data_IF_570133652874
#
_entry.id   IF_570133652874
#
_cell.length_a   1.000
_cell.length_b   1.000
_cell.length_c   1.000
_cell.angle_alpha   90.00
_cell.angle_beta   90.00
_cell.angle_gamma   90.00
#
_symmetry.space_group_name_H-M   'P 1'
#
loop_
_entity.id
_entity.type
_entity.pdbx_description
1 polymer ?
#
# COMPACT_ATOMS: atom_id res chain seq x y z
N UNK A 1 15.35 -15.13 -44.55
CA UNK A 1 16.87 -15.26 -44.08
C UNK A 1 17.27 -15.90 -42.94
N UNK A 2 17.69 -17.19 -43.02
CA UNK A 2 18.23 -17.81 -42.45
C UNK A 2 20.30 -17.28 -42.22
N UNK A 3 19.90 -16.72 -40.72
CA UNK A 3 20.98 -16.02 -40.08
C UNK A 3 20.95 -17.36 -38.45
N UNK A 4 22.49 -17.56 -38.31
CA UNK A 4 22.21 -17.88 -37.04
C UNK A 4 21.96 -17.33 -35.48
N UNK A 5 21.23 -17.93 -34.47
CA UNK A 5 20.36 -17.06 -33.42
C UNK A 5 20.96 -17.73 -32.21
N UNK A 6 21.47 -16.81 -31.59
CA UNK A 6 22.13 -17.28 -29.94
C UNK A 6 20.53 -17.52 -29.38
N UNK A 7 19.80 -18.14 -28.82
CA UNK A 7 18.87 -18.53 -28.04
C UNK A 7 19.25 -19.28 -26.54
N UNK A 8 18.83 -18.58 -25.42
CA UNK A 8 18.71 -19.18 -24.12
C UNK A 8 17.51 -19.48 -23.77
N UNK A 9 17.00 -20.48 -23.52
CA UNK A 9 16.07 -21.24 -23.01
C UNK A 9 16.14 -21.90 -21.26
N UNK A 10 15.70 -21.49 -20.32
CA UNK A 10 15.64 -22.13 -19.32
C UNK A 10 15.78 -23.77 -19.13
N UNK A 11 14.97 -24.08 -20.05
CA UNK A 11 14.58 -25.30 -19.15
C UNK A 11 15.49 -26.58 -20.69
N UNK A 12 16.52 -26.03 -20.96
CA UNK A 12 17.58 -26.33 -22.18
C UNK A 12 18.93 -25.87 -21.59
N UNK A 13 18.95 -25.00 -20.72
CA UNK A 13 20.41 -24.47 -20.72
C UNK A 13 20.44 -24.42 -18.93
N UNK A 14 19.73 -24.77 -18.62
CA UNK A 14 19.87 -25.19 -16.79
C UNK A 14 19.72 -26.79 -16.69
N UNK A 15 20.53 -27.27 -15.67
CA UNK A 15 20.22 -28.59 -15.15
C UNK A 15 19.59 -28.50 -13.98
N UNK A 16 18.34 -28.70 -14.76
CA UNK A 16 16.84 -28.65 -13.22
C UNK A 16 16.97 -29.80 -12.50
N UNK A 17 17.99 -30.98 -12.50
CA UNK A 17 17.91 -31.70 -11.48
C UNK A 17 19.06 -31.46 -10.66
N UNK A 18 19.83 -30.69 -10.94
CA UNK A 18 21.13 -30.12 -9.75
C UNK A 18 20.38 -28.77 -8.99
N UNK A 19 20.26 -29.16 -7.61
CA UNK A 19 19.51 -28.23 -6.88
C UNK A 19 20.37 -26.75 -6.67
N UNK A 20 21.92 -27.34 -6.79
CA UNK A 20 22.89 -26.34 -6.17
C UNK A 20 23.06 -25.38 -7.67
N UNK A 21 23.07 -25.91 -8.76
CA UNK A 21 23.09 -25.37 -9.89
C UNK A 21 21.89 -24.41 -10.17
N UNK A 22 20.80 -24.83 -9.35
CA UNK A 22 19.46 -24.55 -9.76
C UNK A 22 19.41 -23.28 -9.04
N UNK A 23 19.48 -23.47 -7.54
CA UNK A 23 19.96 -22.32 -6.44
C UNK A 23 20.94 -20.86 -7.67
N UNK A 24 22.08 -21.42 -7.80
CA UNK A 24 22.62 -20.33 -8.63
C UNK A 24 21.99 -19.57 -9.71
N UNK A 25 21.60 -20.44 -10.94
CA UNK A 25 20.84 -19.69 -12.13
C UNK A 25 20.00 -18.93 -11.77
N UNK A 26 19.09 -19.49 -10.70
CA UNK A 26 17.95 -18.20 -10.02
C UNK A 26 18.40 -17.06 -10.25
N UNK A 27 19.91 -16.80 -9.26
CA UNK A 27 20.65 -15.28 -8.73
C UNK A 27 21.28 -15.49 -10.00
N UNK A 28 21.60 -15.52 -11.36
CA UNK A 28 21.87 -15.43 -12.89
C UNK A 28 20.65 -15.02 -13.77
N UNK A 29 19.66 -15.57 -13.67
CA UNK A 29 18.34 -15.07 -14.36
C UNK A 29 18.53 -13.83 -14.91
N UNK A 30 18.37 -12.73 -13.92
CA UNK A 30 18.15 -11.21 -13.60
C UNK A 30 19.33 -10.89 -15.01
N UNK A 31 20.30 -11.33 -14.57
CA UNK A 31 21.66 -10.73 -15.78
C UNK A 31 21.72 -11.42 -16.89
N UNK A 32 20.99 -12.48 -17.10
CA UNK A 32 20.70 -12.80 -18.71
C UNK A 32 19.44 -12.19 -19.19
N UNK A 33 18.40 -12.00 -18.81
CA UNK A 33 17.46 -11.32 -19.11
C UNK A 33 17.47 -9.73 -19.69
N UNK A 34 18.60 -9.00 -19.17
CA UNK A 34 19.21 -7.79 -18.73
C UNK A 34 19.85 -7.63 -20.05
N UNK A 35 20.71 -8.87 -20.14
CA UNK A 35 21.39 -8.86 -21.50
C UNK A 35 20.97 -9.20 -23.07
N UNK A 36 20.15 -9.90 -22.50
CA UNK A 36 19.00 -10.36 -23.69
C UNK A 36 18.69 -9.11 -24.67
N UNK A 37 18.99 -9.07 -25.85
CA UNK A 37 18.46 -8.49 -26.80
C UNK A 37 16.52 -7.71 -26.67
N UNK A 38 16.09 -9.20 -26.75
CA UNK A 38 14.72 -9.38 -26.72
C UNK A 38 14.01 -10.81 -26.39
N UNK A 39 13.25 -10.71 -25.16
CA UNK A 39 12.73 -11.82 -24.95
C UNK A 39 11.48 -11.96 -25.53
N UNK A 40 11.16 -13.68 -25.55
CA UNK A 40 10.08 -14.44 -26.72
C UNK A 40 9.50 -14.86 -25.68
N UNK A 41 7.91 -14.33 -25.12
CA UNK A 41 6.97 -15.01 -24.67
C UNK A 41 6.29 -15.60 -25.20
N UNK A 42 5.86 -16.85 -25.12
CA UNK A 42 4.85 -18.01 -25.81
C UNK A 42 3.81 -17.57 -25.06
N UNK A 43 2.30 -17.53 -25.40
CA UNK A 43 1.32 -17.47 -24.98
C UNK A 43 0.46 -19.31 -24.94
N UNK A 44 0.90 -19.78 -25.97
CA UNK A 44 0.09 -21.36 -26.45
C UNK A 44 -0.72 -20.95 -27.38
N UNK A 45 -1.38 -22.28 -27.34
CA UNK A 45 -2.87 -22.09 -28.93
C UNK A 45 -3.75 -21.34 -28.04
N UNK A 46 -4.45 -20.57 -28.65
CA UNK A 46 -5.63 -19.64 -28.67
C UNK A 46 -6.53 -20.35 -29.78
N UNK A 47 -7.81 -20.65 -29.00
CA UNK A 47 -9.44 -21.51 -29.44
C UNK A 47 -10.18 -20.72 -30.28
N UNK A 48 -9.49 -18.91 -30.56
CA UNK A 48 -10.94 -18.32 -30.94
C UNK A 48 -9.55 -17.15 -32.06
N UNK A 49 -10.38 -17.03 -33.19
CA UNK A 49 -9.43 -16.16 -33.96
C UNK A 49 -9.23 -15.02 -33.32
N UNK A 50 -7.78 -14.98 -33.05
CA UNK A 50 -6.82 -13.49 -32.68
C UNK A 50 -6.49 -12.64 -33.65
N UNK A 51 -6.85 -12.70 -34.92
CA UNK A 51 -5.96 -12.49 -36.40
C UNK A 51 -6.13 -10.95 -36.06
N UNK A 52 -7.72 -10.48 -36.08
CA UNK A 52 -8.07 -9.20 -36.50
C UNK A 52 -7.30 -8.17 -34.84
N UNK A 53 -7.27 -8.88 -33.62
CA UNK A 53 -6.78 -8.15 -32.85
C UNK A 53 -5.50 -7.97 -33.31
N UNK A 54 -5.00 -9.05 -33.76
CA UNK A 54 -3.39 -9.19 -33.66
C UNK A 54 -2.77 -8.35 -34.64
N UNK A 55 -3.56 -8.00 -36.05
CA UNK A 55 -3.73 -7.33 -36.87
C UNK A 55 -4.03 -5.80 -36.34
N UNK A 56 -4.76 -5.73 -36.14
CA UNK A 56 -5.74 -4.35 -35.31
C UNK A 56 -3.66 -3.66 -34.47
N UNK A 57 -3.57 -4.27 -33.58
CA UNK A 57 -2.31 -3.71 -32.81
C UNK A 57 -0.81 -3.86 -33.65
N UNK A 58 -0.52 -4.60 -34.53
CA UNK A 58 0.16 -4.45 -35.50
C UNK A 58 0.50 -3.34 -36.36
N UNK A 59 -0.78 -3.30 -36.74
CA UNK A 59 -1.08 -1.57 -37.28
C UNK A 59 -0.61 -0.99 -37.00
N UNK A 60 -1.29 -0.40 -35.55
CA UNK A 60 -1.02 0.98 -34.64
C UNK A 60 0.15 0.90 -34.68
N UNK A 61 0.93 -0.19 -34.41
CA UNK A 61 2.42 0.03 -33.83
C UNK A 61 3.25 0.28 -34.76
N UNK A 62 2.77 0.10 -36.59
CA UNK A 62 3.52 0.41 -37.85
C UNK A 62 3.01 2.31 -38.15
N UNK A 63 1.23 2.26 -37.36
CA UNK A 63 1.09 3.86 -37.57
C UNK A 63 1.79 4.51 -36.47
N UNK A 64 2.35 4.02 -35.36
CA UNK A 64 3.06 5.06 -34.50
C UNK A 64 4.40 4.92 -35.18
N UNK A 65 4.94 4.27 -35.64
CA UNK A 65 6.32 4.33 -35.81
C UNK A 65 6.50 5.32 -37.18
N UNK A 66 5.65 5.11 -38.08
CA UNK A 66 5.51 5.93 -39.14
C UNK A 66 5.47 7.19 -38.86
N UNK A 67 4.49 7.62 -38.49
CA UNK A 67 3.70 9.01 -38.11
C UNK A 67 4.01 10.09 -36.83
N UNK A 68 5.03 9.34 -35.50
CA UNK A 68 5.19 9.77 -34.60
C UNK A 68 6.50 8.97 -34.54
N UNK A 69 7.68 9.36 -35.02
CA UNK A 69 8.71 8.71 -34.77
C UNK A 69 9.01 8.79 -32.83
N UNK A 70 9.59 8.29 -32.30
CA UNK A 70 9.98 8.42 -31.02
C UNK A 70 9.25 8.31 -30.01
N UNK A 71 7.47 8.35 -31.01
CA UNK A 71 5.98 8.79 -29.58
C UNK A 71 6.57 7.42 -28.77
N UNK A 72 6.67 5.89 -28.57
CA UNK A 72 6.75 5.41 -28.10
C UNK A 72 8.45 5.32 -26.59
N UNK A 73 8.94 6.23 -26.75
CA UNK A 73 9.50 6.97 -25.71
C UNK A 73 9.01 8.34 -24.93
N UNK A 74 8.73 9.08 -25.91
CA UNK A 74 8.31 10.47 -25.36
C UNK A 74 7.05 10.51 -25.11
N UNK A 75 5.80 9.76 -25.57
CA UNK A 75 4.47 9.89 -24.68
C UNK A 75 4.20 9.13 -23.41
N UNK A 76 4.02 9.86 -22.40
CA UNK A 76 3.45 9.02 -21.53
C UNK A 76 2.62 7.97 -21.17
N UNK A 77 2.05 7.19 -20.74
CA UNK A 77 1.09 6.54 -20.65
C UNK A 77 -0.17 6.91 -20.89
N UNK A 78 -0.68 8.11 -20.52
CA UNK A 78 -1.84 8.68 -20.44
C UNK A 78 -1.72 9.26 -21.27
N UNK A 79 -0.60 9.85 -22.85
CA UNK A 79 -1.28 10.38 -23.56
C UNK A 79 -2.76 10.18 -24.29
N UNK A 80 -3.44 11.27 -24.46
CA UNK A 80 -4.40 11.49 -25.13
C UNK A 80 -4.28 10.73 -26.87
N UNK A 81 -2.84 10.77 -27.32
CA UNK A 81 -2.76 10.77 -28.56
C UNK A 81 -2.57 9.15 -29.18
N UNK A 82 -2.54 8.28 -28.21
CA UNK A 82 -2.61 7.19 -27.90
C UNK A 82 -3.73 7.00 -28.91
N UNK A 83 -4.89 7.21 -28.57
CA UNK A 83 -6.37 7.10 -28.46
C UNK A 83 -6.44 7.28 -30.12
N UNK A 84 -6.07 9.24 -30.01
CA UNK A 84 -6.16 9.58 -31.58
C UNK A 84 -5.47 8.52 -33.25
N UNK A 85 -4.13 7.90 -32.60
CA UNK A 85 -3.62 6.81 -33.55
C UNK A 85 -4.37 5.57 -33.56
N UNK A 86 -4.75 5.04 -32.56
CA UNK A 86 -5.89 4.00 -32.51
C UNK A 86 -7.40 4.22 -33.31
N UNK A 87 -7.97 4.78 -33.08
CA UNK A 87 -8.95 5.43 -34.02
C UNK A 87 -9.09 5.27 -35.04
N UNK A 88 -7.88 6.38 -35.76
CA UNK A 88 -7.71 6.29 -36.97
C UNK A 88 -6.99 5.17 -37.60
N UNK A 89 -6.64 4.34 -36.50
CA UNK A 89 -5.95 2.55 -37.41
C UNK A 89 -7.45 1.89 -37.50
N UNK A 90 -8.32 2.09 -36.44
CA UNK A 90 -9.47 1.21 -36.80
C UNK A 90 -10.20 1.62 -37.66
N UNK A 91 -10.34 2.63 -38.22
CA UNK A 91 -11.33 3.23 -39.65
C UNK A 91 -10.53 2.27 -40.61
N UNK A 92 -9.42 2.23 -41.10
CA UNK A 92 -8.83 1.42 -42.00
C UNK A 92 -9.02 -0.07 -42.48
N UNK A 93 -9.71 -0.90 -41.35
CA UNK A 93 -9.53 -1.78 -41.05
C UNK A 93 -10.84 -2.43 -41.78
N UNK A 94 -11.64 -1.85 -42.13
CA UNK A 94 -13.06 -2.01 -42.55
C UNK A 94 -14.00 -2.06 -41.45
N UNK A 95 -14.48 -1.52 -40.80
CA UNK A 95 -15.66 -1.60 -39.85
C UNK A 95 -15.69 -1.05 -38.57
N UNK A 96 -15.87 0.09 -38.37
CA UNK A 96 -16.25 0.42 -36.97
C UNK A 96 -17.39 0.38 -36.49
N UNK A 97 -18.21 -0.54 -36.66
CA UNK A 97 -19.01 -1.48 -35.18
C UNK A 97 -18.67 -1.60 -34.38
N UNK A 98 -19.41 -1.36 -33.52
CA UNK A 98 -19.44 -1.42 -31.78
C UNK A 98 -19.31 -3.43 -31.63
N UNK A 99 -19.93 -4.26 -33.18
CA UNK A 99 -19.12 -6.24 -32.50
C UNK A 99 -18.23 -6.10 -32.48
N UNK A 100 -17.06 -5.04 -33.90
CA UNK A 100 -15.80 -5.62 -33.99
C UNK A 100 -15.23 -4.88 -32.62
N UNK A 101 -15.55 -4.04 -32.34
CA UNK A 101 -15.12 -3.70 -30.92
C UNK A 101 -15.09 -4.55 -29.69
N UNK A 102 -16.44 -4.98 -29.65
CA UNK A 102 -16.62 -5.92 -28.52
C UNK A 102 -16.09 -7.28 -28.54
N UNK A 103 -15.80 -7.82 -29.86
CA UNK A 103 -14.93 -9.00 -30.17
C UNK A 103 -13.53 -8.51 -30.07
N UNK A 104 -13.19 -7.10 -29.81
CA UNK A 104 -11.36 -7.04 -29.95
C UNK A 104 -11.38 -7.15 -28.40
N UNK A 105 -12.23 -6.51 -27.55
CA UNK A 105 -12.60 -6.95 -25.76
C UNK A 105 -12.39 -7.71 -25.36
N UNK A 106 -13.21 -8.82 -25.82
CA UNK A 106 -13.41 -10.32 -25.56
C UNK A 106 -11.74 -10.94 -25.76
N UNK A 107 -11.54 -10.96 -27.42
CA UNK A 107 -10.26 -11.26 -27.10
C UNK A 107 -9.06 -10.83 -26.43
N UNK A 108 -8.65 -9.93 -26.53
CA UNK A 108 -7.37 -9.13 -25.37
C UNK A 108 -7.95 -9.65 -23.93
N UNK A 109 -9.15 -9.90 -23.38
CA UNK A 109 -9.17 -10.58 -22.13
C UNK A 109 -8.99 -11.99 -22.27
N UNK A 110 -9.04 -13.03 -23.44
CA UNK A 110 -8.74 -13.86 -23.35
C UNK A 110 -7.15 -14.47 -23.51
N UNK A 111 -6.52 -13.12 -23.92
CA UNK A 111 -4.66 -13.64 -23.54
C UNK A 111 -4.80 -12.93 -22.76
N UNK A 112 -5.46 -11.79 -21.41
CA UNK A 112 -4.74 -11.38 -20.42
C UNK A 112 -4.98 -12.55 -19.43
N UNK A 113 -5.88 -13.54 -19.80
CA UNK A 113 -6.28 -15.04 -18.88
C UNK A 113 -5.65 -15.62 -18.82
N UNK A 114 -4.46 -15.99 -19.81
CA UNK A 114 -3.55 -17.04 -20.07
C UNK A 114 -2.67 -17.23 -19.07
N UNK A 115 -2.18 -18.62 -18.97
CA UNK A 115 -1.58 -18.92 -17.03
C UNK A 115 -0.35 -18.28 -16.85
N UNK A 116 0.51 -18.23 -18.30
CA UNK A 116 1.55 -17.46 -18.36
C UNK A 116 1.78 -16.36 -17.58
N UNK A 117 0.78 -15.46 -17.44
CA UNK A 117 0.22 -14.28 -16.67
C UNK A 117 0.28 -14.66 -15.31
N UNK A 118 -0.13 -15.87 -14.40
CA UNK A 118 -0.04 -16.34 -13.28
C UNK A 118 1.54 -17.01 -12.69
N UNK A 119 2.50 -16.72 -14.21
CA UNK A 119 3.95 -17.71 -13.30
C UNK A 119 4.76 -16.41 -12.77
N UNK A 120 5.07 -16.52 -11.32
CA UNK A 120 6.01 -15.99 -10.54
C UNK A 120 7.15 -15.96 -11.42
N UNK A 121 8.30 -16.76 -12.27
CA UNK A 121 8.83 -16.31 -12.78
C UNK A 121 9.41 -15.32 -13.90
N UNK A 122 8.38 -15.38 -14.71
CA UNK A 122 7.92 -13.98 -15.90
C UNK A 122 8.15 -13.12 -15.33
N UNK A 123 8.06 -12.14 -14.10
CA UNK A 123 8.49 -11.33 -13.69
C UNK A 123 9.81 -10.66 -13.68
N UNK A 124 11.19 -11.82 -13.66
CA UNK A 124 12.31 -11.11 -14.32
C UNK A 124 12.59 -11.26 -15.80
N UNK A 125 11.75 -12.45 -16.39
CA UNK A 125 11.48 -12.32 -17.57
C UNK A 125 11.39 -10.59 -18.22
N UNK A 126 10.64 -10.37 -17.59
CA UNK A 126 9.56 -9.31 -18.34
C UNK A 126 9.94 -7.84 -17.71
N UNK A 127 10.62 -7.85 -16.45
CA UNK A 127 10.87 -6.96 -15.80
C UNK A 127 12.65 -6.19 -16.08
N UNK A 128 13.45 -7.18 -16.57
CA UNK A 128 14.35 -7.05 -16.81
C UNK A 128 14.70 -7.15 -18.60
N UNK A 129 13.65 -7.45 -19.72
CA UNK A 129 13.78 -7.00 -20.54
C UNK A 129 13.85 -5.72 -21.26
N UNK A 130 14.92 -5.48 -22.16
CA UNK A 130 14.95 -4.41 -23.04
C UNK A 130 13.83 -4.25 -23.96
N UNK A 131 13.25 -5.05 -24.61
CA UNK A 131 12.05 -5.39 -25.55
C UNK A 131 11.35 -6.83 -25.23
N UNK A 132 10.50 -7.67 -25.18
CA UNK A 132 9.14 -8.33 -25.19
C UNK A 132 8.42 -8.19 -26.12
N UNK A 133 8.48 -9.25 -27.11
CA UNK A 133 6.97 -9.67 -27.66
C UNK A 133 6.37 -11.41 -27.41
N UNK A 134 4.98 -11.08 -27.13
CA UNK A 134 4.32 -12.02 -26.83
C UNK A 134 3.74 -12.76 -28.34
N UNK A 135 3.82 -14.50 -28.22
CA UNK A 135 3.34 -14.94 -29.50
C UNK A 135 2.15 -15.94 -29.13
N UNK A 136 1.24 -16.09 -29.84
CA UNK A 136 0.32 -16.95 -29.62
C UNK A 136 0.22 -17.85 -30.92
N UNK A 137 -0.46 -18.61 -31.01
CA UNK A 137 -0.51 -19.69 -32.32
C UNK A 137 -0.81 -18.96 -33.44
N UNK A 138 -1.46 -17.72 -33.19
CA UNK A 138 -2.03 -16.93 -34.22
C UNK A 138 -1.18 -15.74 -35.13
N UNK A 139 0.10 -15.29 -33.85
CA UNK A 139 1.15 -14.35 -34.30
C UNK A 139 1.39 -13.87 -32.94
N UNK A 140 2.26 -12.72 -33.79
CA UNK A 140 3.10 -12.20 -32.47
C UNK A 140 2.49 -10.43 -32.45
N UNK A 141 2.51 -10.22 -31.32
CA UNK A 141 2.50 -8.52 -30.19
C UNK A 141 3.47 -8.51 -29.70
N UNK A 142 3.79 -6.93 -29.78
CA UNK A 142 4.97 -6.33 -29.26
C UNK A 142 4.84 -6.28 -28.05
N UNK A 143 5.05 -5.86 -26.30
CA UNK A 143 5.00 -6.04 -25.19
C UNK A 143 4.51 -4.86 -24.93
N UNK A 144 5.09 -3.82 -25.85
CA UNK A 144 4.42 -2.23 -25.57
C UNK A 144 3.45 -1.70 -25.46
N UNK A 145 2.98 -2.27 -27.19
CA UNK A 145 1.45 -2.41 -27.95
C UNK A 145 0.64 -2.82 -26.67
N UNK A 146 1.14 -4.44 -26.47
CA UNK A 146 0.03 -5.20 -25.62
C UNK A 146 -0.27 -4.39 -24.50
N UNK A 147 0.74 -3.74 -23.67
CA UNK A 147 0.73 -3.11 -22.46
C UNK A 147 -0.23 -1.84 -22.70
N UNK A 148 -0.62 -1.33 -23.69
CA UNK A 148 -1.29 -0.09 -24.23
C UNK A 148 -2.85 -0.61 -24.25
N UNK A 149 -2.89 -1.72 -25.06
CA UNK A 149 -4.30 -2.46 -25.34
C UNK A 149 -5.48 -2.40 -24.31
N UNK A 150 -4.98 -2.27 -23.10
CA UNK A 150 -5.93 -2.63 -22.17
C UNK A 150 -6.99 -0.93 -21.76
N UNK A 151 -6.02 -0.36 -22.14
CA UNK A 151 -6.83 1.64 -22.15
C UNK A 151 -7.19 1.72 -23.15
N UNK A 152 -6.57 1.42 -24.29
CA UNK A 152 -7.20 1.47 -26.07
C UNK A 152 -8.43 1.13 -26.08
N UNK A 153 -8.51 -0.56 -25.88
CA UNK A 153 -10.02 -0.93 -25.61
C UNK A 153 -10.74 -0.89 -24.74
N UNK A 154 -10.62 0.00 -23.35
CA UNK A 154 -11.40 0.14 -22.17
C UNK A 154 -11.43 -1.06 -21.58
N UNK A 155 -10.77 -2.02 -21.76
CA UNK A 155 -10.39 -3.43 -20.83
C UNK A 155 -10.02 -3.19 -19.49
N UNK A 156 -10.16 -3.47 -18.28
CA UNK A 156 -9.63 -3.21 -17.43
C UNK A 156 -9.35 -4.83 -16.76
N UNK A 157 -7.81 -5.11 -17.38
CA UNK A 157 -7.00 -6.10 -16.07
C UNK A 157 -7.50 -6.49 -14.68
N UNK A 158 -7.52 -8.02 -14.15
CA UNK A 158 -7.14 -7.81 -13.19
C UNK A 158 -6.27 -7.56 -12.06
N UNK A 159 -5.73 -7.60 -11.17
CA UNK A 159 -5.18 -7.45 -10.12
C UNK A 159 -3.50 -7.45 -10.86
N UNK A 160 -3.42 -9.16 -10.83
CA UNK A 160 -1.86 -9.57 -11.26
C UNK A 160 -1.85 -9.07 -11.93
N UNK A 161 -2.42 -9.05 -13.43
CA UNK A 161 -2.22 -8.58 -14.94
C UNK A 161 -1.71 -7.70 -15.02
N UNK A 162 -1.91 -6.72 -14.04
CA UNK A 162 -2.24 -5.54 -14.30
C UNK A 162 -0.40 -5.41 -13.53
N UNK A 163 -0.43 -5.36 -12.64
CA UNK A 163 0.83 -5.66 -11.96
C UNK A 163 2.62 -6.39 -12.63
N UNK A 164 1.72 -7.41 -13.98
CA UNK A 164 3.17 -7.23 -15.01
C UNK A 164 2.62 -6.69 -15.93
N UNK A 165 1.70 -5.84 -16.76
CA UNK A 165 1.54 -4.92 -17.68
C UNK A 165 3.04 -4.00 -17.18
N UNK A 166 2.53 -3.68 -15.91
CA UNK A 166 3.32 -2.22 -15.11
C UNK A 166 4.62 -2.35 -15.61
N UNK A 167 4.86 -3.72 -15.43
CA UNK A 167 6.23 -3.73 -15.27
C UNK A 167 6.88 -4.35 -16.75
N UNK A 168 6.05 -4.67 -17.92
CA UNK A 168 6.37 -4.60 -19.31
C UNK A 168 7.26 -3.43 -20.16
N UNK A 169 7.64 -3.61 -20.69
CA UNK A 169 9.07 -2.63 -21.55
C UNK A 169 7.67 -1.51 -22.17
N UNK A 170 7.74 -0.72 -21.74
CA UNK A 170 6.85 0.14 -22.95
C UNK A 170 6.66 1.59 -22.16
N UNK A 171 6.00 2.05 -22.58
CA UNK A 171 5.29 3.87 -21.96
C UNK A 171 4.95 3.15 -20.57
N UNK A 172 4.00 2.22 -20.17
CA UNK A 172 3.39 1.53 -18.86
C UNK A 172 4.20 1.94 -17.63
N UNK A 173 5.56 0.83 -18.36
CA UNK A 173 6.69 0.80 -17.13
C UNK A 173 7.25 2.37 -16.38
N UNK A 174 7.17 3.18 -17.56
CA UNK A 174 8.11 4.15 -17.33
C UNK A 174 6.38 5.26 -16.56
N UNK A 175 5.44 5.26 -16.80
CA UNK A 175 4.38 5.85 -15.57
C UNK A 175 3.89 4.88 -14.75
N UNK A 176 4.46 3.79 -14.50
CA UNK A 176 3.84 3.25 -13.26
C UNK A 176 4.85 3.14 -11.98
N UNK A 177 4.50 2.57 -10.92
CA UNK A 177 4.95 2.74 -9.69
C UNK A 177 6.57 1.56 -9.94
N UNK A 178 6.51 1.04 -10.88
CA UNK A 178 8.11 0.44 -11.11
C UNK A 178 9.38 1.07 -11.74
N UNK A 179 9.20 2.21 -11.98
CA UNK A 179 10.09 3.97 -11.72
C UNK A 179 11.16 4.15 -10.85
N UNK A 180 10.61 3.67 -9.38
CA UNK A 180 10.91 3.47 -8.40
C UNK A 180 11.73 2.84 -8.09
N UNK A 181 12.71 2.77 -6.74
CA UNK A 181 13.64 1.95 -6.33
C UNK A 181 12.49 0.80 -5.58
N UNK A 182 12.52 -0.54 -6.19
CA UNK A 182 11.76 -1.61 -5.62
C UNK A 182 12.06 -2.58 -4.35
N UNK A 183 11.70 -2.13 -3.21
CA UNK A 183 11.80 -2.88 -2.19
C UNK A 183 11.20 -3.77 -2.34
N UNK A 184 11.55 -5.13 -1.49
CA UNK A 184 10.85 -6.57 -1.15
C UNK A 184 9.59 -6.64 -0.42
N UNK A 185 8.74 -5.33 0.09
CA UNK A 185 7.91 -5.16 0.88
C UNK A 185 6.93 -4.99 -0.37
N UNK A 186 6.66 -4.34 -1.40
CA UNK A 186 6.13 -3.54 -2.31
C UNK A 186 6.08 -4.93 -3.21
N UNK A 187 7.14 -5.67 -3.84
CA UNK A 187 7.44 -6.53 -4.80
C UNK A 187 6.36 -7.92 -4.18
N UNK A 188 6.21 -8.35 -2.83
CA UNK A 188 5.96 -8.79 -2.47
C UNK A 188 4.18 -8.83 -2.56
N UNK A 189 3.71 -7.70 -2.05
CA UNK A 189 2.38 -7.14 -2.23
C UNK A 189 1.59 -7.04 -3.76
N UNK A 190 2.91 -6.57 -4.53
CA UNK A 190 2.20 -6.19 -5.71
C UNK A 190 2.15 -7.60 -6.68
N UNK A 191 2.66 -8.53 -6.53
CA UNK A 191 3.12 -9.87 -7.11
C UNK A 191 2.06 -11.12 -6.36
N UNK A 192 1.89 -10.94 -5.49
CA UNK A 192 1.19 -11.47 -4.39
C UNK A 192 -0.32 -12.40 -5.51
N UNK A 193 -0.90 -12.19 -6.42
CA UNK A 193 -1.27 -13.33 -7.38
C UNK A 193 -0.69 -14.17 -8.25
N UNK A 194 0.90 -13.76 -8.01
CA UNK A 194 1.31 -14.78 -8.81
C UNK A 194 1.58 -16.23 -7.88
N UNK A 195 1.76 -17.50 -9.10
CA UNK A 195 1.49 -18.87 -8.92
C UNK A 195 3.22 -19.58 -9.30
N UNK A 196 3.03 -20.24 -8.21
CA UNK A 196 4.89 -21.05 -8.28
C UNK A 196 4.29 -22.66 -7.78
N UNK A 197 4.96 -23.42 -8.48
CA UNK A 197 4.71 -25.08 -8.05
C UNK A 197 5.57 -25.18 -6.59
N UNK A 198 6.75 -24.57 -6.65
CA UNK A 198 7.77 -24.44 -5.51
C UNK A 198 7.49 -23.13 -4.71
N UNK A 199 6.93 -22.94 -3.49
CA UNK A 199 6.00 -22.01 -2.65
C UNK A 199 7.02 -20.97 -2.74
N UNK A 200 8.63 -21.50 -2.61
CA UNK A 200 9.70 -20.44 -1.98
C UNK A 200 9.97 -19.44 -3.07
N UNK A 201 9.61 -20.05 -4.48
CA UNK A 201 10.01 -19.32 -5.56
C UNK A 201 9.01 -17.78 -5.69
N UNK A 202 8.09 -17.93 -4.56
CA UNK A 202 7.18 -16.16 -4.69
C UNK A 202 8.06 -15.40 -3.61
N UNK A 203 9.13 -15.81 -3.41
CA UNK A 203 10.39 -14.94 -3.29
C UNK A 203 11.40 -14.75 -3.80
N UNK A 204 11.93 -15.82 -4.12
CA UNK A 204 13.28 -15.84 -4.88
C UNK A 204 13.08 -15.36 -6.22
N UNK A 205 11.99 -15.40 -6.69
CA UNK A 205 11.69 -14.43 -8.49
C UNK A 205 12.35 -13.19 -7.91
N UNK A 206 11.87 -12.62 -6.71
CA UNK A 206 11.79 -11.58 -6.48
C UNK A 206 13.28 -10.74 -5.58
N UNK A 207 13.73 -11.55 -4.96
CA UNK A 207 15.11 -10.90 -4.83
C UNK A 207 16.58 -9.91 -5.65
N UNK A 208 16.13 -10.73 -7.06
CA UNK A 208 16.44 -9.66 -7.64
C UNK A 208 16.11 -8.66 -8.48
N UNK A 209 14.94 -8.49 -8.04
CA UNK A 209 13.92 -7.21 -9.03
C UNK A 209 14.25 -6.55 -7.56
N UNK A 210 14.47 -6.76 -6.37
CA UNK A 210 14.71 -6.16 -5.45
C UNK A 210 15.79 -5.13 -5.36
N UNK A 211 16.00 -4.08 -4.86
CA UNK A 211 16.58 -2.46 -4.62
C UNK A 211 17.38 -2.72 -3.58
N UNK A 212 16.80 -3.20 -2.59
CA UNK A 212 17.21 -3.12 -0.83
C UNK A 212 18.08 -3.58 -1.25
N UNK A 213 19.71 -2.18 -0.48
CA UNK A 213 21.13 -2.85 -0.14
C UNK A 213 21.35 -4.09 0.79
N UNK A 214 20.47 -4.59 1.44
CA UNK A 214 21.08 -5.54 2.48
C UNK A 214 20.21 -6.76 2.06
N UNK A 215 19.41 -7.27 1.45
CA UNK A 215 18.64 -7.84 1.29
C UNK A 215 19.59 -9.57 0.65
N UNK A 216 20.42 -8.92 -0.29
CA UNK A 216 21.39 -10.05 -0.52
C UNK A 216 22.22 -10.86 0.22
N UNK A 217 22.60 -10.09 1.51
CA UNK A 217 23.10 -10.20 2.53
C UNK A 217 22.77 -11.20 3.87
N UNK A 218 20.82 -10.69 4.05
CA UNK A 218 20.30 -11.66 4.88
C UNK A 218 19.34 -12.32 4.47
N UNK A 219 19.08 -12.37 2.78
CA UNK A 219 18.08 -13.68 2.76
C UNK A 219 19.01 -13.89 0.88
N UNK A 220 19.06 -15.44 0.82
CA UNK A 220 19.59 -15.84 -0.28
C UNK A 220 18.71 -17.21 -0.60
N UNK A 221 18.72 -17.95 -1.91
CA UNK A 221 17.70 -18.81 -2.74
C UNK A 221 18.16 -19.90 -1.69
N UNK A 222 17.50 -20.40 -0.97
CA UNK A 222 18.14 -21.31 -0.17
C UNK A 222 16.73 -23.13 -0.38
N UNK A 223 17.12 -23.88 -1.27
CA UNK A 223 16.01 -24.91 -1.11
C UNK A 223 15.96 -25.80 -0.65
N UNK A 224 17.18 -25.54 0.17
CA UNK A 224 17.08 -26.93 1.79
C UNK A 224 16.33 -26.47 2.50
N UNK A 225 15.58 -25.29 2.89
CA UNK A 225 14.62 -24.52 3.91
C UNK A 225 13.26 -24.76 3.50
N UNK A 226 12.90 -25.27 4.72
CA UNK A 226 11.06 -25.50 4.68
C UNK A 226 10.18 -24.02 4.25
N UNK A 227 9.22 -23.90 3.82
CA UNK A 227 8.73 -22.79 3.85
C UNK A 227 8.48 -21.66 4.76
N UNK A 228 8.09 -22.25 5.71
CA UNK A 228 8.34 -21.69 7.32
C UNK A 228 9.02 -21.36 7.75
N UNK A 229 10.34 -21.67 7.16
CA UNK A 229 11.89 -20.88 7.66
C UNK A 229 12.10 -19.94 6.67
N UNK A 230 11.97 -20.39 5.53
CA UNK A 230 11.34 -18.59 4.67
C UNK A 230 10.62 -18.00 4.87
N UNK A 231 9.52 -17.97 5.71
CA UNK A 231 8.33 -16.89 6.14
C UNK A 231 9.13 -16.59 7.04
N UNK A 232 9.87 -16.56 8.09
CA UNK A 232 10.63 -16.64 8.86
C UNK A 232 11.38 -15.00 8.98
N UNK A 233 12.51 -16.01 7.64
CA UNK A 233 13.07 -14.75 7.21
C UNK A 233 12.79 -13.75 6.77
N UNK A 234 11.50 -13.85 6.10
CA UNK A 234 10.94 -12.29 5.31
C UNK A 234 10.59 -11.80 6.57
N UNK A 235 10.11 -12.18 7.80
CA UNK A 235 9.02 -11.67 8.52
C UNK A 235 10.74 -10.61 9.61
N UNK A 236 11.34 -11.37 9.42
CA UNK A 236 12.73 -10.90 10.39
C UNK A 236 13.47 -9.93 9.40
N UNK A 237 13.19 -9.69 8.47
CA UNK A 237 13.66 -8.56 7.54
C UNK A 237 12.89 -7.66 7.49
N UNK A 238 12.04 -7.69 6.96
CA UNK A 238 11.10 -6.61 6.81
C UNK A 238 10.68 -5.75 7.73
N UNK A 239 10.37 -7.04 8.87
CA UNK A 239 9.86 -6.20 10.62
C UNK A 239 10.66 -6.43 11.67
N UNK A 240 11.59 -6.66 11.17
CA UNK A 240 12.88 -6.75 12.81
C UNK A 240 12.28 -7.83 13.68
N UNK A 241 11.15 -8.64 13.24
CA UNK A 241 10.34 -9.41 13.98
C UNK A 241 11.47 -10.30 14.98
N UNK A 242 12.15 -10.58 16.25
CA UNK A 242 12.85 -11.19 16.43
C UNK A 242 12.14 -13.02 16.66
N UNK A 243 13.02 -13.42 16.05
CA UNK A 243 13.06 -15.33 15.69
C UNK A 243 12.00 -15.90 16.95
N UNK A 244 11.80 -15.22 18.02
CA UNK A 244 11.86 -15.95 19.89
C UNK A 244 10.40 -15.42 19.83
N UNK A 245 9.27 -14.57 19.16
CA UNK A 245 7.96 -13.97 19.63
C UNK A 245 6.96 -14.43 18.19
N UNK A 246 6.66 -15.72 17.81
CA UNK A 246 6.28 -16.35 16.87
C UNK A 246 4.69 -15.96 16.44
N UNK A 247 4.70 -14.89 16.92
CA UNK A 247 3.46 -14.29 16.94
C UNK A 247 2.15 -13.78 16.41
N UNK A 248 2.80 -13.67 15.08
CA UNK A 248 2.38 -13.39 13.55
C UNK A 248 1.44 -14.59 12.92
N UNK A 249 1.50 -15.76 13.32
CA UNK A 249 1.82 -16.98 13.47
C UNK A 249 0.96 -16.99 11.49
N UNK A 250 2.43 -17.37 10.97
CA UNK A 250 2.16 -17.20 9.42
C UNK A 250 3.17 -18.13 9.02
N UNK A 251 2.72 -19.36 8.30
CA UNK A 251 3.54 -20.50 8.14
C UNK A 251 3.70 -20.64 6.34
N UNK A 252 2.98 -20.41 6.13
CA UNK A 252 3.00 -19.85 4.07
C UNK A 252 3.21 -18.77 3.59
N UNK A 253 3.82 -18.32 2.35
CA UNK A 253 4.65 -17.35 1.99
C UNK A 253 3.28 -16.63 1.12
N UNK A 254 2.33 -17.56 0.65
CA UNK A 254 1.28 -16.66 0.08
C UNK A 254 0.07 -16.10 1.01
N UNK A 255 -0.18 -16.87 2.29
CA UNK A 255 -0.84 -16.50 3.64
C UNK A 255 0.26 -15.06 4.42
N UNK A 256 1.43 -14.67 4.08
CA UNK A 256 2.02 -13.70 4.39
C UNK A 256 2.19 -11.97 3.58
N UNK A 257 2.10 -12.91 1.94
CA UNK A 257 2.03 -11.72 1.04
C UNK A 257 0.50 -11.26 1.14
N UNK A 258 -0.53 -11.88 1.43
CA UNK A 258 -1.60 -11.57 1.70
C UNK A 258 -1.98 -10.62 2.78
N UNK A 259 -1.41 -11.03 3.85
CA UNK A 259 -1.30 -10.20 5.04
C UNK A 259 -0.15 -9.25 5.58
N UNK A 260 0.32 -9.07 4.28
CA UNK A 260 1.38 -7.45 4.58
C UNK A 260 1.17 -6.34 4.85
N UNK A 261 0.15 -6.43 4.43
CA UNK A 261 -0.62 -4.97 4.94
C UNK A 261 -1.02 -4.55 6.83
N UNK A 262 -1.33 -6.09 7.10
CA UNK A 262 -1.83 -6.29 8.61
C UNK A 262 -0.45 -6.53 9.17
N UNK A 263 0.48 -7.11 8.70
CA UNK A 263 1.41 -7.36 9.61
C UNK A 263 2.54 -5.86 9.66
N UNK A 264 2.72 -5.61 8.57
CA UNK A 264 3.15 -3.91 8.61
C UNK A 264 2.75 -3.18 9.32
N UNK A 265 1.56 -2.84 10.16
CA UNK A 265 0.68 -2.21 10.74
C UNK A 265 1.27 -2.87 12.00
N UNK A 266 0.82 -3.66 12.37
CA UNK A 266 0.88 -4.31 13.93
C UNK A 266 2.74 -4.09 13.98
N UNK A 267 3.30 -4.48 13.10
CA UNK A 267 4.47 -4.10 13.53
C UNK A 267 5.36 -2.37 13.48
N UNK A 268 4.91 -1.40 12.94
CA UNK A 268 4.85 -0.12 13.19
C UNK A 268 4.58 0.39 14.63
N UNK A 269 3.24 -0.25 15.04
CA UNK A 269 2.54 -0.24 15.91
C UNK A 269 3.33 -0.62 17.30
N UNK A 270 3.60 -1.11 17.37
CA UNK A 270 4.47 -2.04 18.41
C UNK A 270 6.03 -1.24 18.59
N UNK A 271 6.41 -1.40 17.35
CA UNK A 271 7.68 -0.12 17.36
C UNK A 271 7.51 1.31 17.89
N UNK A 272 6.61 1.79 17.61
CA UNK A 272 5.48 2.94 17.83
C UNK A 272 5.45 3.24 19.73
N UNK A 273 4.84 1.99 19.82
CA UNK A 273 4.47 1.91 21.26
C UNK A 273 5.59 1.38 22.09
N UNK A 274 6.69 0.60 21.78
CA UNK A 274 7.88 -0.21 22.55
C UNK A 274 8.70 1.40 22.61
N UNK A 275 8.27 2.46 22.05
CA UNK A 275 9.41 3.77 22.28
C UNK A 275 10.82 3.74 21.74
N UNK A 276 10.42 3.35 20.47
CA UNK A 276 11.77 2.80 19.18
C UNK A 276 11.86 4.60 19.03
N UNK A 277 13.01 4.93 18.73
CA UNK A 277 13.71 5.78 18.07
C UNK A 277 13.31 6.40 16.85
N UNK A 278 12.72 7.92 16.78
CA UNK A 278 12.47 8.40 15.20
C UNK A 278 13.10 7.37 14.09
N UNK A 279 14.70 7.24 14.23
CA UNK A 279 15.66 6.56 13.41
C UNK A 279 15.47 5.59 12.86
N UNK A 280 14.94 4.70 14.08
CA UNK A 280 14.67 3.48 14.21
C UNK A 280 13.27 2.97 13.16
N UNK A 281 12.05 4.14 13.36
CA UNK A 281 10.65 4.28 12.51
C UNK A 281 10.93 4.60 11.25
N UNK A 282 12.03 5.85 10.88
CA UNK A 282 12.48 6.18 9.15
C UNK A 282 12.99 4.94 8.57
N UNK A 283 13.19 4.21 9.95
CA UNK A 283 14.11 2.73 8.90
C UNK A 283 13.18 1.76 8.59
N UNK A 284 12.48 1.59 9.36
CA UNK A 284 11.21 0.63 9.33
C UNK A 284 10.59 1.43 7.77
N UNK A 285 10.35 2.74 7.46
CA UNK A 285 9.21 2.98 6.71
C UNK A 285 10.37 3.01 5.74
N UNK A 286 11.79 2.88 5.41
CA UNK A 286 12.15 3.12 4.44
C UNK A 286 12.54 1.87 3.95
N UNK A 287 12.49 0.84 4.73
CA UNK A 287 11.98 -1.05 4.07
C UNK A 287 10.56 -1.16 3.36
N UNK A 288 9.30 -0.47 3.78
CA UNK A 288 8.33 -0.45 3.53
C UNK A 288 8.11 0.78 2.01
N UNK A 289 8.96 1.56 1.59
CA UNK A 289 9.02 2.69 0.89
C UNK A 289 7.68 3.43 0.66
N UNK A 290 6.88 3.50 -0.18
CA UNK A 290 5.56 4.18 -0.45
C UNK A 290 4.10 3.44 -0.10
N UNK A 291 4.74 1.77 0.31
CA UNK A 291 3.83 0.64 0.24
C UNK A 291 3.64 0.92 1.62
N UNK A 292 3.79 1.97 2.83
CA UNK A 292 3.57 2.03 4.29
C UNK A 292 2.30 1.61 4.80
N UNK A 293 2.04 1.13 5.43
CA UNK A 293 0.28 0.38 6.01
C UNK A 293 0.46 0.91 7.47
N UNK A 294 -0.44 1.94 8.06
CA UNK A 294 -0.53 2.69 8.83
C UNK A 294 -1.61 1.91 9.63
N UNK A 295 -1.84 1.86 11.20
CA UNK A 295 -2.72 1.10 11.64
C UNK A 295 -3.29 2.87 12.53
N UNK A 296 -4.88 3.21 12.87
CA UNK A 296 -5.44 3.76 13.31
C UNK A 296 -4.52 4.22 15.16
N UNK A 297 -4.04 3.27 15.67
CA UNK A 297 -3.74 3.92 17.00
C UNK A 297 -2.36 3.89 16.49
N UNK A 298 -1.33 3.41 15.97
CA UNK A 298 0.38 4.30 14.88
C UNK A 298 -0.07 5.49 14.46
N UNK A 299 -1.04 5.94 14.08
CA UNK A 299 -1.21 7.47 13.31
C UNK A 299 -1.47 8.57 14.84
N UNK A 300 -2.30 7.97 15.48
CA UNK A 300 -3.13 8.44 16.95
C UNK A 300 -1.86 9.07 17.29
N UNK A 301 -0.68 8.12 17.89
CA UNK A 301 0.36 7.84 18.84
C UNK A 301 1.12 8.79 17.98
N UNK A 302 1.84 9.15 16.55
CA UNK A 302 2.62 9.85 16.32
C UNK A 302 2.25 10.90 16.38
N UNK A 303 0.82 11.14 16.32
CA UNK A 303 0.08 12.80 16.35
C UNK A 303 0.14 13.01 17.86
N UNK A 304 -0.04 12.49 18.94
CA UNK A 304 0.13 13.38 20.01
C UNK A 304 1.57 13.11 20.47
N UNK A 305 2.77 12.22 20.00
CA UNK A 305 3.66 12.12 20.98
C UNK A 305 4.89 12.98 19.61
N UNK A 306 5.04 13.22 18.64
CA UNK A 306 6.11 13.44 17.78
C UNK A 306 5.57 14.46 16.20
N UNK A 307 5.71 15.41 16.15
CA UNK A 307 5.39 16.32 15.33
C UNK A 307 6.63 15.78 14.14
N UNK A 308 7.37 15.51 14.22
CA UNK A 308 8.49 15.36 13.43
C UNK A 308 7.95 13.51 12.35
N UNK A 309 7.27 13.26 13.45
CA UNK A 309 7.39 11.89 12.90
C UNK A 309 5.77 12.11 11.85
N UNK A 310 4.46 12.98 13.04
CA UNK A 310 3.71 13.02 12.16
C UNK A 310 3.60 13.57 11.11
N UNK A 311 4.91 14.87 10.61
CA UNK A 311 5.27 15.64 9.36
C UNK A 311 5.66 14.90 8.29
N UNK A 312 6.57 13.78 8.41
CA UNK A 312 6.87 12.67 7.92
C UNK A 312 5.81 11.71 7.47
N UNK A 313 4.87 11.11 8.18
CA UNK A 313 4.12 10.90 7.43
C UNK A 313 2.85 11.27 6.59
N UNK A 314 2.93 12.80 7.22
CA UNK A 314 1.70 13.59 6.09
C UNK A 314 2.53 14.22 4.86
N UNK A 315 3.77 14.02 4.64
CA UNK A 315 4.53 14.88 3.21
C UNK A 315 4.94 13.49 2.62
N UNK A 316 4.71 12.26 2.84
CA UNK A 316 5.25 11.21 2.08
C UNK A 316 4.28 10.75 1.25
N UNK A 317 4.08 11.05 -0.43
CA UNK A 317 3.23 11.25 -1.41
C UNK A 317 2.40 9.97 -1.63
N UNK A 318 2.81 8.81 -0.84
CA UNK A 318 1.99 7.71 -1.61
C UNK A 318 1.98 6.38 -0.17
N UNK A 319 1.30 6.75 0.38
CA UNK A 319 0.30 5.84 1.21
C UNK A 319 -0.66 4.68 0.46
N UNK A 320 -0.51 3.59 0.07
CA UNK A 320 -1.94 2.88 -0.08
C UNK A 320 -2.35 2.61 1.04
N UNK A 321 -3.44 3.89 1.88
CA UNK A 321 -3.98 3.66 3.18
C UNK A 321 -5.02 2.58 2.95
N UNK A 322 -4.87 1.33 3.07
CA UNK A 322 -5.57 0.15 3.52
C UNK A 322 -6.60 0.42 4.54
N UNK A 323 -7.92 0.78 4.69
CA UNK A 323 -8.57 0.80 5.83
C UNK A 323 -8.58 -0.62 6.07
N UNK A 324 -7.76 -1.25 7.40
CA UNK A 324 -8.15 -2.49 7.76
C UNK A 324 -9.00 -1.86 8.91
N UNK A 325 -10.38 -2.74 8.71
CA UNK A 325 -11.54 -3.15 9.85
C UNK A 325 -10.19 -3.50 11.43
N UNK A 326 -10.76 -3.51 12.13
CA UNK A 326 -10.05 -4.16 13.08
C UNK A 326 -9.24 -4.61 13.75
N UNK A 327 -8.08 -5.26 14.06
CA UNK A 327 -7.26 -6.64 14.18
C UNK A 327 -7.95 -7.30 14.76
N UNK A 328 -8.83 -8.60 14.58
CA UNK A 328 -9.21 -9.38 15.97
C UNK A 328 -8.27 -10.36 15.84
N UNK A 329 -7.02 -10.02 16.84
CA UNK A 329 -7.20 -11.32 18.08
C UNK A 329 -8.25 -11.02 18.86
N UNK A 330 -9.57 -12.43 18.52
CA UNK A 330 -10.84 -12.30 18.95
C UNK A 330 -10.98 -12.04 19.97
N UNK A 331 -10.39 -11.27 20.78
CA UNK A 331 -10.90 -10.06 21.77
C UNK A 331 -10.82 -8.81 21.39
N UNK A 332 -11.77 -7.98 21.67
CA UNK A 332 -11.75 -6.60 21.53
C UNK A 332 -12.44 -5.51 20.17
N UNK A 333 -13.88 -5.72 20.60
CA UNK A 333 -14.55 -4.48 19.83
C UNK A 333 -14.55 -4.14 18.10
N UNK A 334 -15.66 -4.87 17.92
CA UNK A 334 -16.77 -3.45 16.90
C UNK A 334 -16.64 -1.95 17.30
N UNK A 335 -17.14 -2.11 15.63
CA UNK A 335 -16.61 -0.52 14.89
C UNK A 335 -15.61 0.09 14.68
N UNK A 336 -15.22 -0.18 12.92
CA UNK A 336 -15.57 0.80 12.30
C UNK A 336 -13.87 2.07 12.18
N UNK A 337 -13.12 2.22 11.15
CA UNK A 337 -12.36 3.21 10.72
C UNK A 337 -11.77 4.81 11.54
N UNK A 338 -10.49 4.67 10.93
CA UNK A 338 -9.36 5.30 11.32
C UNK A 338 -9.37 6.78 11.23
N UNK A 339 -8.67 7.42 12.81
CA UNK A 339 -8.83 8.66 13.01
C UNK A 339 -8.31 9.38 12.01
N UNK A 340 -7.84 9.52 11.72
CA UNK A 340 -7.85 10.51 10.24
C UNK A 340 -8.37 10.79 8.88
N UNK A 341 -8.68 9.43 8.39
CA UNK A 341 -10.42 9.72 8.17
C UNK A 341 -11.85 10.02 8.83
N UNK A 342 -11.58 9.83 9.90
CA UNK A 342 -11.92 10.57 10.94
C UNK A 342 -11.87 12.28 11.48
N UNK A 343 -10.63 13.04 10.74
CA UNK A 343 -10.65 14.19 10.85
C UNK A 343 -11.04 14.88 9.61
N UNK A 344 -10.61 14.38 8.24
CA UNK A 344 -10.94 15.10 7.23
C UNK A 344 -11.65 14.86 6.75
N UNK A 345 -12.63 13.80 6.91
CA UNK A 345 -14.18 13.60 6.27
C UNK A 345 -15.07 14.13 6.89
N UNK A 346 -15.01 15.00 7.54
CA UNK A 346 -16.24 15.11 8.84
C UNK A 346 -16.93 16.43 8.87
N UNK A 347 -17.94 16.57 9.04
CA UNK A 347 -18.77 17.59 9.09
C UNK A 347 -18.64 17.88 10.50
N UNK A 348 -18.28 17.05 11.49
CA UNK A 348 -18.22 17.39 12.76
C UNK A 348 -16.79 17.14 14.19
N UNK A 349 -16.83 17.51 14.83
CA UNK A 349 -15.48 17.81 16.16
C UNK A 349 -15.34 16.75 16.88
N UNK A 350 -13.86 16.21 17.25
CA UNK A 350 -13.42 15.21 17.51
C UNK A 350 -13.70 15.08 19.05
N UNK A 351 -14.02 14.29 19.54
CA UNK A 351 -14.21 13.71 21.06
C UNK A 351 -12.85 12.89 21.59
N UNK A 352 -12.23 13.63 22.47
CA UNK A 352 -11.25 13.07 23.06
C UNK A 352 -11.34 11.90 23.99
N UNK A 353 -11.24 10.61 24.61
CA UNK A 353 -11.95 9.59 25.32
C UNK A 353 -10.96 9.46 26.31
N UNK A 354 -10.93 8.82 27.96
CA UNK A 354 -10.16 8.38 28.56
C UNK A 354 -8.63 7.94 27.92
N UNK A 355 -8.93 6.66 27.20
CA UNK A 355 -7.73 5.75 26.46
C UNK A 355 -6.07 6.82 26.02
N UNK A 356 -6.96 7.88 25.03
CA UNK A 356 -6.65 8.90 24.69
C UNK A 356 -5.41 9.67 25.68
N UNK A 357 -6.06 10.44 26.80
CA UNK A 357 -5.22 11.05 27.76
C UNK A 357 -4.76 9.82 28.48
N UNK A 358 -5.06 9.01 29.07
CA UNK A 358 -4.24 7.59 29.87
C UNK A 358 -3.07 7.26 28.66
N UNK A 359 -2.82 7.28 27.59
CA UNK A 359 -1.58 7.12 26.53
C UNK A 359 -0.59 8.02 26.73
N UNK A 360 -1.33 9.70 26.90
CA UNK A 360 -0.33 10.94 26.77
C UNK A 360 0.50 11.00 27.64
N UNK A 361 -0.28 10.46 29.05
CA UNK A 361 0.15 10.78 30.14
C UNK A 361 1.20 9.77 30.14
N UNK A 362 1.01 8.64 30.20
CA UNK A 362 2.32 7.35 30.24
C UNK A 362 3.56 7.58 29.15
N UNK A 363 3.48 9.11 28.14
CA UNK A 363 4.34 9.33 27.75
C UNK A 363 4.92 11.11 27.60
N UNK A 364 4.46 11.73 28.67
CA UNK A 364 4.80 12.71 29.20
C UNK A 364 4.22 13.47 28.81
N UNK A 365 3.04 13.66 28.17
CA UNK A 365 2.46 14.76 26.99
C UNK A 365 1.15 15.26 27.83
N UNK A 366 0.91 16.63 27.63
CA UNK A 366 0.52 17.70 28.71
C UNK A 366 -0.93 17.90 27.12
N UNK A 367 -1.57 16.77 26.71
CA UNK A 367 -2.67 16.75 26.10
C UNK A 367 -3.51 18.53 26.35
N UNK A 368 -3.64 18.81 27.53
CA UNK A 368 -4.87 20.13 27.74
C UNK A 368 -3.82 21.26 27.42
N UNK A 369 -2.50 21.81 27.35
CA UNK A 369 -1.64 22.11 26.85
C UNK A 369 -1.78 22.69 25.63
N UNK A 370 -1.64 21.28 24.79
CA UNK A 370 -1.98 21.78 23.40
C UNK A 370 -3.12 21.62 23.07
N UNK A 371 -4.60 21.43 23.16
CA UNK A 371 -5.95 21.92 23.30
C UNK A 371 -5.97 23.24 23.57
N UNK A 372 -5.60 23.94 24.49
CA UNK A 372 -5.71 24.99 24.90
C UNK A 372 -4.90 26.28 24.17
N UNK A 373 -3.78 25.75 24.13
CA UNK A 373 -2.37 26.76 23.33
C UNK A 373 -3.01 27.06 22.28
N UNK A 374 -2.82 25.51 21.15
CA UNK A 374 -2.64 26.03 19.87
C UNK A 374 -4.57 26.53 19.28
N UNK A 375 -5.01 26.32 20.34
CA UNK A 375 -6.91 27.07 20.02
C UNK A 375 -7.49 26.40 19.18
N UNK A 376 -7.60 24.58 18.72
CA UNK A 376 -8.44 23.57 18.23
C UNK A 376 -9.64 23.46 17.84
N UNK A 377 -10.09 24.01 17.29
CA UNK A 377 -11.57 24.32 16.90
C UNK A 377 -12.11 22.96 16.79
N UNK A 378 -11.70 22.12 15.96
CA UNK A 378 -11.55 20.61 15.34
C UNK A 378 -11.80 20.11 16.92
N UNK A 379 -11.36 20.10 17.74
CA UNK A 379 -11.39 18.94 19.17
C UNK A 379 -12.92 19.53 19.58
N UNK A 380 -13.73 18.46 20.02
CA UNK A 380 -14.95 18.77 20.86
C UNK A 380 -14.49 18.44 22.41
N UNK A 381 -15.04 19.39 23.50
CA UNK A 381 -14.93 19.51 24.80
C UNK A 381 -15.73 18.24 25.04
N UNK A 382 -15.06 16.61 25.60
CA UNK A 382 -15.59 15.86 26.10
C UNK A 382 -15.60 15.86 27.61
N UNK A 383 -16.51 15.23 27.93
CA UNK A 383 -16.16 14.82 29.70
C UNK A 383 -14.89 14.49 30.14
N UNK A 384 -14.21 13.57 29.76
CA UNK A 384 -13.21 12.58 29.87
C UNK A 384 -12.38 14.14 29.73
N UNK A 385 -11.63 14.98 29.13
CA UNK A 385 -11.00 15.80 28.73
C UNK A 385 -11.29 16.96 30.11
N UNK A 386 -12.81 17.33 30.29
CA UNK A 386 -12.58 18.14 31.20
C UNK A 386 -12.36 17.28 32.71
N UNK A 387 -12.74 16.15 33.29
CA UNK A 387 -12.29 15.55 34.18
C UNK A 387 -10.86 15.24 34.39
N UNK A 388 -10.12 15.46 33.27
CA UNK A 388 -8.58 15.18 33.14
C UNK A 388 -8.33 16.74 33.57
N UNK A 389 -8.98 17.75 33.01
CA UNK A 389 -8.69 18.91 33.45
C UNK A 389 -9.16 19.39 35.02
N UNK A 390 -9.85 18.70 35.72
CA UNK A 390 -10.16 19.81 36.72
C UNK A 390 -9.47 18.17 37.93
N UNK A 391 -8.62 17.22 37.46
CA UNK A 391 -7.42 16.40 37.85
C UNK A 391 -6.35 16.64 38.11
N UNK A 392 -6.07 17.59 36.91
CA UNK A 392 -4.56 18.56 36.86
C UNK A 392 -4.42 19.69 37.10
N UNK A 393 -5.99 20.42 37.93
CA UNK A 393 -5.72 21.33 38.51
C UNK A 393 -6.78 22.72 38.31
N UNK A 394 -6.71 24.11 39.20
CA UNK A 394 -7.83 24.76 38.99
C UNK A 394 -7.63 25.92 37.48
N UNK A 395 -6.36 25.89 37.65
CA UNK A 395 -5.93 27.16 36.71
C UNK A 395 -5.66 26.38 34.98
N UNK A 396 -5.59 25.30 34.97
CA UNK A 396 -5.63 24.45 33.92
C UNK A 396 -7.34 24.18 33.32
N UNK A 397 -8.48 23.95 34.63
CA UNK A 397 -9.67 23.92 34.18
C UNK A 397 -10.04 25.29 34.11
N UNK A 398 -9.84 26.25 34.36
CA UNK A 398 -9.90 27.64 34.24
C UNK A 398 -9.55 28.05 32.82
N UNK A 399 -8.49 27.95 32.38
CA UNK A 399 -7.81 28.33 30.84
C UNK A 399 -8.91 27.83 29.94
N UNK A 400 -9.53 26.52 30.19
CA UNK A 400 -10.60 25.36 29.17
C UNK A 400 -11.68 25.71 29.66
N UNK A 401 -12.36 26.81 30.24
CA UNK A 401 -13.21 27.33 30.86
C UNK A 401 -13.01 28.44 29.93
N UNK A 402 -12.34 29.33 30.39
CA UNK A 402 -12.32 30.48 29.48
C UNK A 402 -12.35 30.97 28.34
N UNK A 403 -11.36 29.73 27.35
CA UNK A 403 -11.42 29.78 25.51
C UNK A 403 -12.46 28.93 25.58
N UNK A 404 -12.90 27.80 25.74
CA UNK A 404 -13.69 27.02 24.90
C UNK A 404 -15.43 26.74 26.05
N UNK A 405 -15.49 27.34 27.23
CA UNK A 405 -16.91 27.45 28.06
C UNK A 405 -18.15 27.30 27.48
N UNK A 406 -17.81 27.57 26.06
CA UNK A 406 -19.42 27.99 25.89
C UNK A 406 -19.75 26.11 24.96
N UNK A 407 -18.87 25.52 24.63
CA UNK A 407 -19.00 24.21 24.07
C UNK A 407 -19.44 23.28 25.60
N UNK A 408 -18.89 23.37 26.28
CA UNK A 408 -18.89 22.47 27.86
C UNK A 408 -20.38 22.49 28.37
N UNK A 409 -20.27 21.22 28.82
CA UNK A 409 -21.67 20.57 29.53
C UNK A 409 -20.97 20.08 30.96
N UNK A 410 -21.33 21.08 31.60
CA UNK A 410 -21.01 20.62 33.45
C UNK A 410 -22.17 19.55 33.55
N UNK A 411 -21.33 17.82 34.36
CA UNK A 411 -22.05 17.41 34.66
C UNK A 411 -22.20 17.13 36.21
N UNK A 412 -23.14 16.35 36.68
CA UNK A 412 -22.49 15.77 38.47
C UNK A 412 -21.22 15.00 38.67
N UNK A 413 -20.59 14.80 37.47
CA UNK A 413 -19.21 13.88 38.42
C UNK A 413 -18.27 15.02 37.77
N UNK A 414 -18.18 15.42 36.77
CA UNK A 414 -17.16 16.76 36.75
C UNK A 414 -17.55 17.63 37.92
N UNK A 415 -18.36 18.04 38.11
CA UNK A 415 -18.58 18.97 40.19
C UNK A 415 -18.04 18.08 41.17
N UNK A 416 -17.67 16.46 40.98
CA UNK A 416 -17.45 15.95 41.98
C UNK A 416 -15.85 15.46 42.29
N UNK A 417 -15.55 15.86 41.00
CA UNK A 417 -14.26 15.38 40.57
C UNK A 417 -13.70 16.85 41.13
N UNK A 418 -14.36 17.88 40.59
CA UNK A 418 -13.71 19.42 41.38
C UNK A 418 -14.00 19.50 42.72
N UNK A 419 -14.84 18.95 43.81
CA UNK A 419 -14.66 19.04 44.99
C UNK A 419 -13.95 18.55 45.67
N UNK A 420 -13.81 17.08 44.65
CA UNK A 420 -12.72 16.24 45.74
C UNK A 420 -11.15 16.96 45.49
N UNK A 421 -10.87 18.13 44.09
CA UNK A 421 -9.34 18.00 44.31
C UNK A 421 -9.06 19.98 45.02
N UNK A 422 -9.09 19.83 46.10
CA UNK A 422 -8.87 21.03 47.13
C UNK A 422 -8.28 22.14 46.69
N UNK A 423 -7.46 22.06 45.67
CA UNK A 423 -6.85 23.39 44.95
C UNK A 423 -8.08 24.19 43.94
N UNK A 424 -9.18 23.88 43.28
CA UNK A 424 -10.05 24.34 42.58
C UNK A 424 -11.19 25.69 43.42
N UNK A 425 -10.95 26.83 43.23
CA UNK A 425 -11.53 28.04 43.50
C UNK A 425 -13.60 27.80 43.25
N UNK A 426 -13.75 27.64 43.80
CA UNK A 426 -15.55 27.98 43.17
C UNK A 426 -15.69 29.37 42.81
N UNK A 427 -14.89 30.33 42.40
CA UNK A 427 -15.36 32.06 41.97
C UNK A 427 -14.91 31.38 40.53
N UNK A 428 -14.01 30.49 39.37
CA UNK A 428 -13.79 30.14 38.92
C UNK A 428 -15.44 29.41 38.07
N UNK A 429 -16.09 29.04 39.00
CA UNK A 429 -17.33 28.13 38.11
C UNK A 429 -18.80 29.18 38.28
N UNK A 430 -18.37 31.00 38.99
CA UNK A 430 -19.47 31.43 38.85
C UNK A 430 -20.31 31.86 37.42
N UNK A 431 -19.16 31.87 36.28
CA UNK A 431 -19.70 32.63 35.13
C UNK A 431 -20.10 31.61 34.55
N UNK A 432 -20.17 30.34 34.56
CA UNK A 432 -20.89 29.00 33.91
C UNK A 432 -22.40 28.77 34.56
N UNK A 433 -22.41 29.21 35.59
CA UNK A 433 -23.87 29.26 36.69
C UNK A 433 -25.15 29.75 35.50
N UNK A 434 -25.08 30.99 35.26
CA UNK A 434 -26.22 31.18 34.28
C UNK A 434 -26.59 30.06 32.88
N UNK A 435 -25.89 29.47 32.50
CA UNK A 435 -26.11 27.95 31.43
C UNK A 435 -26.63 27.17 32.10
N UNK A 436 -26.95 26.09 33.01
CA UNK A 436 -27.24 25.23 33.67
C UNK A 436 -28.72 25.22 34.47
N UNK A 437 -29.34 26.58 33.92
CA UNK A 437 -30.68 26.80 34.19
C UNK A 437 -31.95 25.72 33.29
N UNK A 438 -31.85 25.21 32.21
CA UNK A 438 -32.74 24.90 31.59
C UNK A 438 -32.79 23.28 31.22
N UNK A 439 -32.59 22.63 32.02
CA UNK A 439 -33.34 21.19 32.01
C UNK A 439 -33.95 21.19 33.48
N UNK A 440 -35.09 21.16 33.31
CA UNK A 440 -35.89 20.98 34.99
C UNK A 440 -35.70 20.26 35.84
N UNK A 441 -34.86 20.41 36.58
CA UNK A 441 -35.20 19.78 38.15
C UNK A 441 -34.33 21.21 39.16
N UNK A 442 -35.11 21.54 40.57
CA UNK A 442 -35.63 22.46 41.43
C UNK A 442 -34.01 22.49 42.00
N UNK A 443 -33.88 24.09 42.12
CA UNK A 443 -32.73 24.76 42.88
C UNK A 443 -32.36 24.14 44.42
N UNK A 444 -31.45 23.78 44.33
CA UNK A 444 -30.80 22.86 45.22
C UNK A 444 -30.12 24.37 45.99
N UNK A 445 -30.74 24.62 47.07
CA UNK A 445 -30.14 25.36 48.49
C UNK A 445 -28.80 24.66 48.85
N UNK A 446 -27.60 25.09 49.15
CA UNK A 446 -26.67 24.53 49.94
C UNK A 446 -26.39 25.85 50.79
N UNK A 447 -26.51 26.05 51.95
CA UNK A 447 -26.20 26.31 52.54
C UNK A 447 -24.40 26.43 53.04
N UNK A 448 -24.08 27.77 53.91
CA UNK A 448 -22.55 28.04 53.79
C UNK A 448 -21.57 27.05 53.68
#
# INVERSE_FOLDING_TARGET
MDEDRILWIDAICIDQSNIRERGHQVVCMSQIYNRADRVLIWLGFVNHELSHLISALKQFEATVDRAHPGAWRNWSYGDPRWFDVWENTQTYLRGGHESDRISQQTRLRLLMNKPWFGRVWILQEVAKAKKARLRCSEGWISARSFALAPRLLGVAPDTQCQAIIDIMPGPSRRSSWWTEKQNLCTLLWRFRGSQATDPRDRLYALLDLASDTKIKEKITADYTKNEEAVVKDILAYLFNDDLSSNDFSVRKIADLQERIPNLSCVALERTILGGARIKDIQRFLQLQNKTVWVSEAAASYAWCVNTTLRDYLMKEPTFEYVVMGPVYATDIMDRAISVESFFNTREKKVKITHDIIWAARQNGIDLLTLVVKENRDDIEITEALIEEAAQMGSDTLKLLLDRRGKDIKITKNIIQIARENASIPWRAWSNTRSRATTAGSKPFRLER
#
